data_IF_865644498535
#
_entry.id   IF_865644498535
#
_cell.length_a   1.000
_cell.length_b   1.000
_cell.length_c   1.000
_cell.angle_alpha   90.00
_cell.angle_beta   90.00
_cell.angle_gamma   90.00
#
_symmetry.space_group_name_H-M   'P 1'
#
loop_
_entity.id
_entity.type
_entity.pdbx_description
1 polymer ?
#
# COMPACT_ATOMS: atom_id res chain seq x y z
N UNK A 1 -10.21 -13.43 -75.19
CA UNK A 1 -10.79 -11.92 -75.29
C UNK A 1 -10.60 -11.51 -73.17
N UNK A 2 -9.75 -10.12 -73.65
CA UNK A 2 -9.97 -9.73 -72.61
C UNK A 2 -9.15 -9.98 -70.89
N UNK A 3 -8.36 -9.82 -70.62
CA UNK A 3 -7.40 -8.86 -70.73
C UNK A 3 -6.37 -8.18 -69.57
N UNK A 4 -4.72 -8.19 -69.64
CA UNK A 4 -3.84 -8.52 -68.77
C UNK A 4 -3.66 -7.61 -67.77
N UNK A 5 -3.76 -7.51 -66.22
CA UNK A 5 -3.33 -6.28 -65.22
C UNK A 5 -2.26 -5.89 -65.32
N UNK A 6 -1.09 -5.08 -65.76
CA UNK A 6 -0.27 -4.63 -65.43
C UNK A 6 0.12 -3.61 -64.77
N UNK A 7 0.96 -3.94 -63.25
CA UNK A 7 1.12 -3.08 -62.18
C UNK A 7 1.66 -1.76 -62.81
N UNK A 8 1.95 -1.17 -61.71
CA UNK A 8 3.24 -0.02 -61.44
C UNK A 8 3.10 0.61 -60.36
N UNK A 9 4.57 0.91 -59.52
CA UNK A 9 4.68 1.18 -58.28
C UNK A 9 5.29 2.31 -58.48
N UNK A 10 4.93 3.79 -57.64
CA UNK A 10 5.27 4.94 -57.38
C UNK A 10 4.99 5.32 -55.95
N UNK A 11 6.60 5.22 -55.37
CA UNK A 11 6.13 5.82 -54.22
C UNK A 11 7.15 7.46 -54.57
N UNK A 12 6.57 8.43 -54.47
CA UNK A 12 7.71 9.84 -54.01
C UNK A 12 6.93 10.67 -52.89
N UNK A 13 7.79 11.06 -51.98
CA UNK A 13 7.83 12.03 -50.73
C UNK A 13 7.65 13.17 -50.98
N UNK A 14 7.16 14.13 -50.30
CA UNK A 14 7.88 15.27 -49.55
C UNK A 14 6.89 16.56 -49.74
N UNK A 15 6.56 16.79 -48.01
CA UNK A 15 6.61 18.50 -47.62
C UNK A 15 5.93 19.19 -47.78
N UNK A 16 5.38 19.77 -46.87
CA UNK A 16 4.64 20.91 -46.00
C UNK A 16 4.09 22.00 -47.03
N UNK A 17 3.05 22.45 -46.04
CA UNK A 17 2.43 23.89 -45.79
C UNK A 17 1.74 23.45 -44.59
N UNK A 18 2.69 24.42 -43.84
CA UNK A 18 2.04 24.81 -42.60
C UNK A 18 1.16 26.47 -42.65
N UNK A 19 -0.26 26.53 -42.13
CA UNK A 19 -1.30 27.71 -41.69
C UNK A 19 -2.21 27.18 -41.67
N UNK A 20 -3.05 27.85 -40.61
CA UNK A 20 -2.79 28.85 -39.60
C UNK A 20 -4.29 28.36 -38.55
N UNK A 21 -3.59 28.57 -37.21
CA UNK A 21 -4.40 29.15 -36.07
C UNK A 21 -6.18 28.97 -36.21
N UNK A 22 -6.77 27.74 -35.37
CA UNK A 22 -7.66 28.20 -34.29
C UNK A 22 -7.64 27.23 -32.90
N UNK A 23 -6.70 27.83 -31.72
CA UNK A 23 -6.82 27.57 -30.66
C UNK A 23 -8.07 26.82 -30.25
N UNK A 24 -8.46 25.69 -29.91
CA UNK A 24 -9.04 24.92 -29.63
C UNK A 24 -8.47 23.60 -28.21
N UNK A 25 -8.57 23.75 -27.47
CA UNK A 25 -8.03 23.00 -26.25
C UNK A 25 -9.31 22.48 -26.04
N UNK A 26 -9.19 20.95 -26.51
CA UNK A 26 -9.98 20.11 -26.17
C UNK A 26 -9.66 19.51 -25.28
N UNK A 27 -9.56 20.02 -24.41
CA UNK A 27 -9.35 18.78 -22.72
C UNK A 27 -9.98 17.54 -22.92
N UNK A 28 -10.04 16.62 -22.90
CA UNK A 28 -10.19 15.30 -23.05
C UNK A 28 -10.30 15.34 -21.63
N UNK A 29 -11.24 15.08 -20.82
CA UNK A 29 -11.14 14.61 -19.40
C UNK A 29 -10.58 13.09 -19.31
N UNK A 30 -9.42 13.64 -19.08
CA UNK A 30 -8.53 12.56 -18.10
C UNK A 30 -9.51 11.60 -17.42
N UNK A 31 -10.03 10.92 -17.86
CA UNK A 31 -11.60 9.44 -17.37
C UNK A 31 -10.41 8.75 -16.75
N UNK A 32 -10.24 9.13 -15.66
CA UNK A 32 -9.39 8.79 -14.23
C UNK A 32 -10.40 7.52 -13.76
N UNK A 33 -10.52 6.17 -14.62
CA UNK A 33 -11.18 5.06 -14.21
C UNK A 33 -10.98 5.12 -12.97
N UNK A 34 -11.90 5.44 -11.97
CA UNK A 34 -12.08 5.35 -10.25
C UNK A 34 -12.90 4.43 -10.37
N UNK A 35 -12.02 3.14 -10.46
CA UNK A 35 -12.97 1.51 -9.48
C UNK A 35 -12.71 2.34 -8.04
N UNK A 36 -14.07 2.41 -7.95
CA UNK A 36 -14.16 2.41 -6.96
C UNK A 36 -13.48 1.48 -6.31
N UNK A 37 -12.63 2.45 -4.99
CA UNK A 37 -11.33 1.75 -4.13
C UNK A 37 -12.08 0.45 -3.14
N UNK A 38 -12.49 -0.69 -3.62
CA UNK A 38 -12.77 -1.68 -3.08
C UNK A 38 -12.38 -1.55 -1.22
N UNK A 39 -13.18 -1.48 -0.74
CA UNK A 39 -12.88 -1.43 0.78
C UNK A 39 -11.92 -3.11 1.33
N UNK A 40 -11.20 -3.06 2.26
CA UNK A 40 -10.75 -4.52 2.64
C UNK A 40 -11.65 -5.00 3.43
N UNK A 41 -12.18 -6.37 3.02
CA UNK A 41 -13.20 -7.26 3.99
C UNK A 41 -12.47 -7.58 5.41
N UNK A 42 -10.98 -8.00 5.09
CA UNK A 42 -10.03 -8.70 6.34
C UNK A 42 -9.33 -8.41 7.02
N UNK A 43 -8.32 -8.20 7.76
CA UNK A 43 -7.09 -7.65 8.42
C UNK A 43 -6.34 -8.91 9.23
N UNK A 44 -5.56 -9.01 9.03
CA UNK A 44 -4.32 -10.14 9.71
C UNK A 44 -3.54 -8.75 10.37
N UNK A 45 -3.28 -9.29 11.37
CA UNK A 45 -2.78 -8.53 12.60
C UNK A 45 -1.44 -9.70 13.31
N UNK A 46 -0.19 -9.29 12.53
CA UNK A 46 0.68 -9.69 13.50
C UNK A 46 1.82 -8.84 14.11
N UNK A 47 2.76 -9.26 15.21
CA UNK A 47 2.98 -8.28 16.13
C UNK A 47 4.73 -9.01 16.61
N UNK A 48 5.65 -8.00 16.29
CA UNK A 48 6.94 -8.63 16.82
C UNK A 48 7.36 -8.55 18.26
N UNK A 49 7.62 -9.77 19.05
CA UNK A 49 7.05 -9.81 20.31
C UNK A 49 9.22 -10.41 20.62
N UNK A 50 9.45 -9.38 21.51
CA UNK A 50 10.80 -9.88 22.15
C UNK A 50 11.03 -10.95 22.76
N UNK A 51 9.47 -11.40 23.67
CA UNK A 51 9.04 -12.38 24.84
C UNK A 51 8.97 -13.65 24.18
N UNK A 52 9.12 -13.86 22.78
CA UNK A 52 8.88 -15.38 22.22
C UNK A 52 10.02 -15.94 21.68
N UNK A 53 9.75 -17.45 21.45
CA UNK A 53 10.88 -18.14 20.97
C UNK A 53 10.07 -18.71 19.31
N UNK A 54 9.01 -18.15 19.21
CA UNK A 54 8.26 -18.57 18.01
C UNK A 54 8.93 -17.34 16.92
N UNK A 55 9.38 -18.17 15.54
CA UNK A 55 8.95 -17.16 14.08
C UNK A 55 8.13 -15.89 14.50
N UNK A 56 8.96 -14.70 13.65
CA UNK A 56 8.28 -13.54 13.71
C UNK A 56 7.99 -13.19 12.39
N UNK A 57 7.26 -11.73 12.14
CA UNK A 57 6.08 -11.36 13.65
C UNK A 57 4.66 -12.52 13.44
N UNK A 58 4.57 -12.93 14.76
CA UNK A 58 3.61 -13.78 15.42
C UNK A 58 2.34 -13.19 14.55
N UNK A 59 0.98 -14.52 14.10
CA UNK A 59 -0.59 -13.66 14.30
C UNK A 59 -0.99 -13.73 15.38
N UNK A 60 -1.59 -12.07 16.01
CA UNK A 60 -2.29 -12.08 16.86
C UNK A 60 -3.95 -12.34 16.96
N UNK A 61 -4.27 -11.85 15.74
CA UNK A 61 -5.53 -11.50 15.62
C UNK A 61 -5.79 -11.64 13.89
N UNK A 62 -7.02 -12.10 13.69
CA UNK A 62 -7.83 -11.82 12.13
C UNK A 62 -9.17 -11.14 12.46
N UNK A 63 -9.53 -10.56 11.94
CA UNK A 63 -10.55 -9.68 11.93
C UNK A 63 -10.92 -9.90 10.26
N UNK A 64 -12.36 -9.89 10.32
CA UNK A 64 -13.43 -9.94 9.30
C UNK A 64 -14.80 -9.33 9.73
N UNK A 65 -15.12 -8.79 10.30
CA UNK A 65 -15.98 -7.62 10.92
C UNK A 65 -15.83 -6.28 9.48
N UNK A 66 -16.84 -6.61 8.65
CA UNK A 66 -16.84 -5.73 7.51
C UNK A 66 -16.48 -3.92 8.29
N UNK A 67 -17.45 -3.61 9.24
CA UNK A 67 -17.38 -1.98 9.28
C UNK A 67 -15.87 -2.33 10.60
N UNK A 68 -15.91 -2.71 11.30
CA UNK A 68 -14.31 -2.79 11.81
C UNK A 68 -13.30 -2.57 10.87
N UNK A 69 -12.94 -3.34 9.53
CA UNK A 69 -11.69 -3.26 9.74
C UNK A 69 -12.09 -1.90 8.23
N UNK A 70 -12.88 -1.52 7.56
CA UNK A 70 -13.26 -0.75 6.75
C UNK A 70 -13.14 0.66 7.74
N UNK A 71 -13.12 0.93 9.22
CA UNK A 71 -12.94 2.09 9.87
C UNK A 71 -11.36 1.99 9.84
N UNK A 72 -10.70 0.79 10.51
CA UNK A 72 -8.85 0.79 10.79
C UNK A 72 -8.75 1.10 9.49
N UNK A 73 -9.02 0.55 8.01
CA UNK A 73 -8.26 1.11 6.63
C UNK A 73 -8.16 2.26 6.82
N UNK A 74 -9.51 3.14 6.76
CA UNK A 74 -9.74 4.24 6.78
C UNK A 74 -8.86 5.29 7.90
N UNK A 75 -8.85 4.88 8.65
CA UNK A 75 -7.76 5.90 9.89
C UNK A 75 -6.30 5.64 9.31
N UNK A 76 -5.91 4.23 9.16
CA UNK A 76 -4.17 4.05 8.77
C UNK A 76 -4.01 5.18 7.50
N UNK A 77 -4.91 5.38 6.64
CA UNK A 77 -4.48 5.70 5.46
C UNK A 77 -4.96 7.77 5.31
N UNK A 78 -5.94 7.98 6.45
CA UNK A 78 -6.52 9.21 6.77
C UNK A 78 -5.40 10.40 7.93
N UNK A 79 -4.13 10.00 8.39
CA UNK A 79 -2.86 10.27 9.07
C UNK A 79 -2.57 11.56 8.16
N UNK A 80 -1.81 11.97 9.18
CA UNK A 80 -0.78 12.91 8.51
C UNK A 80 0.40 12.30 8.16
N UNK A 81 0.42 13.05 6.54
CA UNK A 81 1.66 12.79 5.65
C UNK A 81 2.96 12.87 5.66
N UNK A 82 3.85 11.81 5.22
CA UNK A 82 5.18 12.46 5.09
C UNK A 82 5.92 12.71 6.40
N UNK A 83 6.26 12.13 7.07
CA UNK A 83 6.29 11.85 8.79
C UNK A 83 7.80 11.50 8.76
N UNK A 84 8.44 11.20 9.35
CA UNK A 84 9.91 10.84 10.10
C UNK A 84 10.23 10.39 11.14
N UNK A 85 10.30 9.28 11.42
CA UNK A 85 10.75 8.23 12.72
C UNK A 85 11.60 7.80 13.14
N UNK A 86 11.96 7.96 14.36
CA UNK A 86 13.18 6.78 14.69
C UNK A 86 12.90 5.66 15.17
N UNK A 87 13.77 4.31 15.05
CA UNK A 87 13.58 3.73 15.68
C UNK A 87 14.03 3.45 16.94
N UNK A 88 14.66 4.28 17.90
CA UNK A 88 14.81 4.50 19.18
C UNK A 88 13.79 4.93 19.80
N UNK A 89 12.65 5.42 19.03
CA UNK A 89 11.18 5.77 19.83
C UNK A 89 10.11 4.88 20.02
N UNK A 90 10.56 3.71 19.18
CA UNK A 90 9.56 2.79 18.78
C UNK A 90 9.35 1.60 19.96
N UNK A 91 8.30 1.57 20.87
CA UNK A 91 8.30 0.70 21.71
C UNK A 91 7.42 -0.61 20.73
N UNK A 92 6.22 -0.63 20.23
CA UNK A 92 5.33 -2.20 19.40
C UNK A 92 5.63 -1.76 17.74
N UNK A 93 5.69 -2.67 17.62
CA UNK A 93 5.58 -2.84 16.28
C UNK A 93 4.98 -4.42 15.53
N UNK A 94 3.87 -3.60 14.84
CA UNK A 94 3.24 -4.71 13.94
C UNK A 94 2.87 -5.03 12.65
N UNK A 95 2.80 -6.03 11.96
CA UNK A 95 2.58 -5.87 10.43
C UNK A 95 1.15 -6.05 10.53
N UNK A 96 0.41 -4.95 9.50
CA UNK A 96 -1.17 -5.34 9.28
C UNK A 96 -1.34 -5.49 7.38
N UNK A 97 -1.79 -6.67 7.61
CA UNK A 97 -2.26 -7.30 5.64
C UNK A 97 -3.75 -7.16 5.61
N UNK A 98 -4.03 -5.75 5.01
CA UNK A 98 -5.60 -6.50 4.92
C UNK A 98 -5.59 -6.90 3.69
N UNK A 99 -6.69 -7.53 3.62
CA UNK A 99 -7.02 -8.15 2.33
C UNK A 99 -8.35 -7.61 1.97
N UNK A 100 -8.79 -7.82 0.05
CA UNK A 100 -9.64 -6.87 -0.68
C UNK A 100 -9.86 -8.27 -1.22
N UNK A 101 -11.15 -9.03 -1.13
CA UNK A 101 -11.70 -10.12 -1.19
C UNK A 101 -12.73 -9.96 -2.05
N UNK A 102 -12.66 -10.74 -3.59
CA UNK A 102 -13.84 -10.53 -4.54
C UNK A 102 -14.29 -12.21 -4.55
N UNK A 103 -15.68 -12.56 -4.41
CA UNK A 103 -16.07 -13.48 -4.34
C UNK A 103 -15.49 -15.00 -3.87
N UNK A 104 -14.76 -13.88 -2.55
CA UNK A 104 -14.47 -14.99 -1.48
C UNK A 104 -12.71 -15.31 -1.77
N UNK A 105 -12.74 -15.04 -2.64
CA UNK A 105 -10.94 -14.94 -3.06
C UNK A 105 -10.16 -13.60 -2.71
N UNK A 106 -9.29 -13.42 -2.08
CA UNK A 106 -8.60 -12.18 -1.78
C UNK A 106 -7.74 -12.02 -3.08
N UNK A 107 -8.04 -10.87 -3.71
CA UNK A 107 -7.61 -10.43 -4.84
C UNK A 107 -6.36 -9.17 -4.79
N UNK A 108 -6.24 -8.25 -3.94
CA UNK A 108 -5.50 -7.47 -3.47
C UNK A 108 -4.97 -7.79 -1.79
N UNK A 109 -3.96 -7.68 -1.99
CA UNK A 109 -3.55 -7.60 -0.38
C UNK A 109 -2.61 -6.49 -0.33
N UNK A 110 -2.93 -5.65 0.53
CA UNK A 110 -1.72 -4.23 1.56
C UNK A 110 -1.51 -4.49 2.82
N UNK A 111 0.10 -4.41 3.04
CA UNK A 111 0.76 -4.56 3.93
C UNK A 111 1.26 -3.21 4.35
N UNK A 112 1.32 -2.94 6.13
CA UNK A 112 1.81 -1.96 6.60
C UNK A 112 2.25 -2.04 7.89
N UNK A 113 3.45 -1.83 8.03
CA UNK A 113 4.36 -1.38 8.94
C UNK A 113 3.56 -0.37 10.27
N UNK A 114 2.89 -0.68 11.24
CA UNK A 114 2.12 0.24 12.61
C UNK A 114 2.96 0.19 13.46
N UNK A 115 3.50 1.10 13.85
CA UNK A 115 4.22 1.08 15.10
C UNK A 115 3.93 1.90 15.79
N UNK A 116 3.57 1.92 17.32
CA UNK A 116 3.45 2.64 18.66
C UNK A 116 4.77 3.11 19.40
N UNK A 117 4.82 4.70 19.40
CA UNK A 117 6.08 5.34 19.85
C UNK A 117 5.97 5.14 21.42
N UNK A 118 6.97 5.04 22.26
CA UNK A 118 7.03 5.31 23.91
C UNK A 118 6.31 6.37 24.01
N UNK A 119 6.14 7.44 23.56
CA UNK A 119 5.25 8.76 24.04
C UNK A 119 3.64 8.46 23.31
N UNK A 120 3.41 7.31 23.04
CA UNK A 120 2.20 6.66 22.62
C UNK A 120 2.25 7.26 21.25
N UNK A 121 2.35 7.76 20.66
CA UNK A 121 2.32 8.07 19.19
C UNK A 121 1.76 7.34 17.95
N UNK A 122 1.34 7.08 17.37
CA UNK A 122 1.29 5.91 16.27
C UNK A 122 1.25 6.40 14.92
N UNK A 123 2.28 5.04 14.11
CA UNK A 123 2.59 5.53 13.01
C UNK A 123 2.51 4.16 11.77
N UNK A 124 2.03 4.68 10.74
CA UNK A 124 1.99 3.39 9.69
C UNK A 124 2.48 4.02 8.67
N UNK A 125 3.31 2.71 7.66
CA UNK A 125 3.43 2.72 6.58
C UNK A 125 3.17 1.93 5.53
N UNK A 126 2.90 1.81 4.59
CA UNK A 126 2.89 0.37 3.61
C UNK A 126 3.88 0.13 3.15
N UNK A 127 4.22 -0.83 3.13
CA UNK A 127 5.59 -1.73 3.20
C UNK A 127 5.43 -3.16 1.83
N UNK A 128 6.49 -3.23 1.15
CA UNK A 128 6.30 -4.67 0.54
C UNK A 128 6.85 -5.26 1.28
N UNK A 129 6.27 -6.70 1.87
CA UNK A 129 6.97 -7.28 2.17
C UNK A 129 8.33 -8.56 1.60
N UNK A 130 9.11 -8.51 2.27
CA UNK A 130 10.24 -9.77 2.09
C UNK A 130 10.57 -10.34 2.65
N UNK A 131 11.63 -11.52 2.85
CA UNK A 131 12.77 -11.74 3.77
C UNK A 131 12.95 -11.53 5.30
N UNK A 132 13.29 -10.13 4.78
CA UNK A 132 14.15 -9.26 5.91
C UNK A 132 12.86 -8.85 7.20
N UNK A 133 11.35 -9.01 6.61
CA UNK A 133 10.62 -8.51 7.89
C UNK A 133 10.62 -9.96 8.78
N UNK A 134 10.91 -11.24 8.16
CA UNK A 134 10.71 -12.34 8.94
C UNK A 134 11.81 -12.75 9.93
N UNK A 135 11.46 -13.11 11.24
CA UNK A 135 12.68 -13.62 12.31
C UNK A 135 12.70 -14.91 12.80
N UNK A 136 13.50 -15.75 12.69
CA UNK A 136 13.55 -17.03 13.52
C UNK A 136 12.76 -16.95 15.10
N UNK A 137 13.64 -14.96 15.76
CA UNK A 137 13.66 -14.83 17.13
C UNK A 137 13.37 -13.26 17.02
N UNK A 138 12.92 -12.35 17.40
CA UNK A 138 12.75 -11.48 17.56
C UNK A 138 13.04 -10.41 19.03
N UNK A 139 14.16 -9.41 18.95
CA UNK A 139 14.47 -8.83 20.02
C UNK A 139 14.64 -7.46 19.71
N UNK A 140 15.62 -6.61 20.82
CA UNK A 140 15.33 -5.36 20.35
C UNK A 140 16.94 -4.46 19.42
N UNK A 141 17.78 -5.41 19.56
CA UNK A 141 18.61 -5.35 18.80
C UNK A 141 17.97 -5.56 16.89
N UNK A 142 17.19 -5.65 16.44
CA UNK A 142 16.42 -6.07 15.32
C UNK A 142 15.62 -4.96 15.14
N UNK A 143 15.55 -4.59 16.48
CA UNK A 143 14.26 -3.05 15.97
C UNK A 143 14.93 -2.29 14.65
N UNK A 144 15.57 -1.77 14.68
CA UNK A 144 16.74 -1.00 13.91
C UNK A 144 16.92 -1.51 12.07
N UNK A 145 17.17 -2.65 11.98
CA UNK A 145 17.03 -3.64 11.34
C UNK A 145 15.53 -3.35 10.53
N UNK A 146 14.57 -3.49 10.89
CA UNK A 146 13.35 -3.75 10.64
C UNK A 146 12.78 -2.56 10.42
N UNK A 147 13.34 -1.53 10.64
CA UNK A 147 12.73 -0.03 10.72
C UNK A 147 13.37 0.80 9.28
N UNK A 148 14.51 0.47 9.05
CA UNK A 148 15.79 0.41 8.23
C UNK A 148 15.38 -0.06 6.94
N UNK A 149 14.86 -1.27 7.12
CA UNK A 149 14.12 -1.76 5.83
C UNK A 149 12.53 -1.61 5.36
N UNK A 150 11.67 -0.49 6.04
CA UNK A 150 10.72 -0.04 5.93
C UNK A 150 11.27 1.54 5.54
N UNK A 151 12.36 1.93 5.98
CA UNK A 151 13.11 3.31 5.87
C UNK A 151 12.15 4.58 6.44
N UNK A 152 12.85 4.91 7.01
CA UNK A 152 12.66 6.29 8.20
C UNK A 152 11.57 7.36 7.59
N UNK A 153 11.51 7.98 6.81
CA UNK A 153 10.51 8.49 5.78
C UNK A 153 9.33 8.75 5.40
N UNK A 154 8.58 9.24 5.04
CA UNK A 154 6.92 8.71 4.28
C UNK A 154 5.88 8.05 5.20
N UNK A 155 6.48 8.46 6.44
CA UNK A 155 5.33 7.54 7.52
C UNK A 155 3.88 8.33 7.45
N UNK A 156 2.81 8.03 8.11
CA UNK A 156 1.65 8.98 8.32
C UNK A 156 1.33 8.34 9.95
N UNK A 157 1.48 9.50 10.17
CA UNK A 157 0.89 9.56 11.91
C UNK A 157 0.05 10.17 12.13
N UNK A 158 -0.83 8.64 12.66
CA UNK A 158 -2.39 8.81 12.67
C UNK A 158 -2.76 9.27 13.90
N UNK A 159 -4.22 10.33 13.87
CA UNK A 159 -4.61 11.12 15.00
C UNK A 159 -5.35 9.89 16.14
N UNK A 160 -5.64 9.09 15.75
CA UNK A 160 -6.79 7.67 16.25
C UNK A 160 -6.66 6.54 16.31
N UNK A 161 -6.87 5.42 16.83
CA UNK A 161 -7.12 4.16 16.24
C UNK A 161 -5.93 3.47 16.75
N UNK A 162 -5.50 2.88 18.15
CA UNK A 162 -4.88 2.30 18.77
C UNK A 162 -5.47 0.72 18.21
N UNK A 163 -4.05 0.20 17.76
CA UNK A 163 -4.96 -1.74 17.54
C UNK A 163 -4.25 -2.13 18.94
N UNK A 164 -4.75 -1.66 20.05
CA UNK A 164 -4.32 -2.01 21.36
C UNK A 164 -4.93 -3.67 21.46
N UNK A 165 -4.86 -4.23 22.97
CA UNK A 165 -5.16 -5.32 23.45
C UNK A 165 -7.20 -5.13 23.64
N UNK A 166 -7.43 -4.13 23.54
CA UNK A 166 -9.00 -3.55 23.55
C UNK A 166 -9.10 -3.53 21.79
N UNK A 167 -8.73 -3.79 20.89
CA UNK A 167 -9.14 -3.91 19.73
C UNK A 167 -9.12 -5.34 19.13
N UNK A 168 -7.98 -5.81 19.90
CA UNK A 168 -7.86 -7.05 20.12
C UNK A 168 -8.67 -8.48 20.23
N UNK A 169 -9.09 -8.15 21.71
CA UNK A 169 -10.09 -9.11 22.74
C UNK A 169 -11.33 -8.33 22.62
N UNK A 170 -11.67 -7.09 21.82
CA UNK A 170 -13.05 -7.54 21.91
C UNK A 170 -13.68 -8.36 20.74
#
# INVERSE_FOLDING_TARGET
MKKTFTGVVVSILMLLLSACNNVQETTAPIEVTQEAQQLPTEIWLQMYREDSKKPQPELIKEMNNREQVEQIYTWINGGTKDQTITASTIDEIYLLRFEFMKEGQAVESQIYLYVITTDSKLYAKKVVLNAKYDFDEYDSSKKSALISEAGTEGWQELKTGVINKDVLYN
#
